data_IF_000440604464
#
_entry.id   IF_000440604464
#
_cell.length_a   1.000
_cell.length_b   1.000
_cell.length_c   1.000
_cell.angle_alpha   90.00
_cell.angle_beta   90.00
_cell.angle_gamma   90.00
#
_symmetry.space_group_name_H-M   'P 1'
#
loop_
_entity.id
_entity.type
_entity.pdbx_description
1 polymer ?
#
# COMPACT_ATOMS: atom_id res chain seq x y z
N UNK A 1 26.22 -1.25 -11.49
CA UNK A 1 25.72 -2.62 -12.36
C UNK A 1 25.67 -3.55 -11.65
N UNK A 2 24.37 -4.00 -11.41
CA UNK A 2 24.02 -5.21 -10.48
C UNK A 2 24.13 -6.37 -11.15
N UNK A 3 25.50 -7.37 -10.62
CA UNK A 3 25.10 -8.61 -11.31
C UNK A 3 24.79 -9.62 -10.59
N UNK A 4 23.53 -10.07 -10.94
CA UNK A 4 23.00 -11.65 -10.88
C UNK A 4 23.49 -12.56 -11.03
N UNK A 5 24.19 -12.89 -10.04
CA UNK A 5 24.50 -14.30 -10.13
C UNK A 5 23.78 -15.14 -9.67
N UNK A 6 23.27 -16.31 -10.42
CA UNK A 6 22.33 -17.24 -10.55
C UNK A 6 22.99 -18.33 -9.57
N UNK A 7 23.84 -18.94 -8.67
CA UNK A 7 24.49 -19.89 -8.02
C UNK A 7 23.17 -20.92 -7.96
N UNK A 8 22.57 -21.78 -8.98
CA UNK A 8 21.68 -23.10 -8.52
C UNK A 8 22.37 -23.99 -8.70
N UNK A 9 22.51 -25.27 -8.22
CA UNK A 9 23.27 -26.62 -8.72
C UNK A 9 22.10 -27.12 -9.46
N UNK A 10 21.96 -26.64 -10.60
CA UNK A 10 21.54 -27.34 -12.11
C UNK A 10 22.80 -27.15 -12.01
N UNK A 11 23.52 -28.15 -13.11
CA UNK A 11 24.48 -28.51 -14.16
C UNK A 11 23.69 -27.82 -15.57
N UNK A 12 23.84 -26.41 -15.51
CA UNK A 12 23.41 -25.84 -16.87
C UNK A 12 24.80 -25.50 -17.39
N UNK A 13 24.74 -26.27 -18.79
CA UNK A 13 25.92 -26.53 -20.07
C UNK A 13 26.14 -24.85 -20.23
N UNK A 14 27.06 -23.96 -19.46
CA UNK A 14 26.96 -22.20 -19.86
C UNK A 14 26.56 -21.86 -19.04
N UNK A 15 26.84 -21.12 -17.79
CA UNK A 15 26.39 -20.33 -16.58
C UNK A 15 26.59 -18.67 -17.21
N UNK A 16 25.09 -18.57 -17.99
CA UNK A 16 24.76 -17.58 -18.11
C UNK A 16 24.34 -16.40 -17.32
N UNK A 17 25.52 -15.49 -16.73
CA UNK A 17 25.66 -14.62 -16.26
C UNK A 17 24.66 -13.14 -17.37
N UNK A 18 23.19 -13.38 -16.40
CA UNK A 18 21.86 -12.42 -16.63
C UNK A 18 22.50 -11.19 -16.44
N UNK A 19 22.59 -10.29 -17.09
CA UNK A 19 23.58 -8.62 -16.37
C UNK A 19 21.61 -7.68 -17.27
N UNK A 20 21.51 -7.44 -15.82
CA UNK A 20 20.22 -6.86 -16.15
C UNK A 20 20.73 -5.30 -15.40
N UNK A 21 20.10 -4.09 -15.80
CA UNK A 21 20.58 -2.71 -15.37
C UNK A 21 19.21 -2.54 -15.12
N UNK A 22 18.57 -2.77 -14.04
CA UNK A 22 17.50 -2.17 -12.90
C UNK A 22 17.02 -0.78 -12.70
N UNK A 23 17.68 0.10 -12.91
CA UNK A 23 17.05 1.65 -13.22
C UNK A 23 16.05 1.73 -14.67
N UNK A 24 16.77 0.94 -15.86
CA UNK A 24 16.47 0.92 -16.93
C UNK A 24 15.17 0.37 -16.48
N UNK A 25 14.82 -0.86 -16.15
CA UNK A 25 13.28 -2.01 -15.69
C UNK A 25 12.46 -0.91 -14.27
N UNK A 26 13.02 -0.72 -13.68
CA UNK A 26 12.14 -0.05 -12.45
C UNK A 26 11.75 1.54 -12.98
N UNK A 27 12.46 2.07 -13.66
CA UNK A 27 12.38 3.36 -13.77
C UNK A 27 12.48 4.38 -13.03
N UNK A 28 11.69 5.45 -12.85
CA UNK A 28 11.86 6.89 -12.56
C UNK A 28 11.09 6.67 -11.23
N UNK A 29 10.97 7.42 -10.13
CA UNK A 29 10.36 7.91 -8.91
C UNK A 29 10.43 6.33 -7.69
N UNK A 30 11.16 5.32 -7.86
CA UNK A 30 10.67 4.26 -6.87
C UNK A 30 12.49 3.42 -6.28
N UNK A 31 13.32 4.61 -6.62
CA UNK A 31 14.47 4.66 -5.59
C UNK A 31 14.67 4.59 -4.03
N UNK A 32 13.74 5.44 -3.48
CA UNK A 32 13.24 5.13 -1.94
C UNK A 32 12.93 3.60 -1.61
N UNK A 33 11.78 3.41 -2.52
CA UNK A 33 10.87 2.13 -2.26
C UNK A 33 12.21 0.85 -2.59
N UNK A 34 12.76 1.21 -3.22
CA UNK A 34 13.60 -0.17 -3.60
C UNK A 34 14.78 -0.75 -2.97
N UNK A 35 15.36 0.40 -2.25
CA UNK A 35 16.33 0.33 -1.16
C UNK A 35 15.65 0.52 0.32
N UNK A 36 14.76 0.71 0.70
CA UNK A 36 14.31 0.48 2.31
C UNK A 36 13.74 -0.88 2.43
N UNK A 37 14.33 -0.91 3.61
CA UNK A 37 14.41 -2.14 4.16
C UNK A 37 13.50 -2.40 6.06
N UNK A 38 12.94 -1.31 6.21
CA UNK A 38 12.04 -1.10 7.80
C UNK A 38 11.02 -1.73 7.25
N UNK A 39 10.02 -2.05 8.43
CA UNK A 39 8.98 -2.58 8.32
C UNK A 39 7.99 -2.28 7.72
N UNK A 40 7.19 -1.15 7.63
CA UNK A 40 6.14 -0.79 6.96
C UNK A 40 6.44 -0.17 4.92
N UNK A 41 6.66 -0.59 3.93
CA UNK A 41 6.93 0.33 2.86
C UNK A 41 5.22 0.63 2.49
N UNK A 42 5.20 1.79 2.28
CA UNK A 42 3.75 2.18 2.54
C UNK A 42 3.35 3.11 1.38
N UNK A 43 2.86 2.60 0.18
CA UNK A 43 2.75 3.38 -1.29
C UNK A 43 1.38 3.85 -1.32
N UNK A 44 1.24 5.14 -1.91
CA UNK A 44 -0.28 5.15 -2.16
C UNK A 44 0.14 6.28 -3.53
N UNK A 45 -0.52 6.24 -4.49
CA UNK A 45 -0.77 6.92 -5.50
C UNK A 45 -1.85 7.00 -6.77
N UNK A 46 -1.40 7.92 -7.95
CA UNK A 46 -2.53 7.91 -8.79
C UNK A 46 -2.55 6.32 -9.69
N UNK A 47 -3.56 6.08 -10.60
CA UNK A 47 -3.82 5.43 -11.53
C UNK A 47 -2.54 5.57 -12.37
N UNK A 48 -1.85 4.71 -13.17
CA UNK A 48 -0.65 4.18 -13.55
C UNK A 48 0.43 5.07 -13.32
N UNK A 49 0.45 4.69 -11.97
CA UNK A 49 2.00 5.14 -11.70
C UNK A 49 2.75 4.34 -10.82
N UNK A 50 2.59 2.99 -11.20
CA UNK A 50 3.61 1.78 -11.32
C UNK A 50 3.68 1.24 -9.98
N UNK A 51 3.16 1.38 -9.29
CA UNK A 51 2.68 1.18 -7.91
C UNK A 51 3.13 -0.93 -7.85
N UNK A 52 2.37 -1.27 -8.49
CA UNK A 52 1.91 -2.80 -8.61
C UNK A 52 3.01 -3.22 -9.36
N UNK A 53 3.40 -2.77 -10.64
CA UNK A 53 4.05 -3.21 -11.12
C UNK A 53 5.42 -3.36 -10.80
N UNK A 54 6.36 -2.00 -10.25
CA UNK A 54 7.49 -2.02 -9.17
C UNK A 54 7.22 -2.85 -7.89
N UNK A 55 6.65 -3.50 -7.25
CA UNK A 55 6.21 -3.81 -6.31
C UNK A 55 6.58 -5.55 -6.52
N UNK A 56 5.79 -5.97 -7.34
CA UNK A 56 6.13 -7.67 -8.41
C UNK A 56 7.25 -7.50 -9.16
N UNK A 57 8.05 -6.37 -9.46
CA UNK A 57 9.58 -6.51 -10.03
C UNK A 57 9.97 -6.72 -8.61
N UNK A 58 10.08 -5.93 -7.39
CA UNK A 58 11.21 -6.29 -6.49
C UNK A 58 11.25 -6.90 -5.86
N UNK A 59 9.71 -7.71 -5.62
CA UNK A 59 9.65 -9.19 -5.23
C UNK A 59 10.04 -10.01 -5.80
N UNK A 60 10.21 -10.01 -6.93
CA UNK A 60 10.81 -11.39 -7.94
C UNK A 60 12.16 -11.83 -7.98
N UNK A 61 12.76 -10.36 -8.04
CA UNK A 61 14.20 -9.82 -8.03
C UNK A 61 14.77 -10.23 -6.24
N UNK A 62 13.99 -9.98 -5.28
CA UNK A 62 14.82 -10.02 -3.95
C UNK A 62 14.47 -11.35 -3.47
N UNK A 63 13.43 -12.12 -3.97
CA UNK A 63 13.25 -13.48 -3.85
C UNK A 63 14.40 -14.73 -4.51
N UNK A 64 14.87 -14.52 -5.22
CA UNK A 64 15.96 -14.60 -6.18
C UNK A 64 17.06 -14.68 -5.20
N UNK A 65 17.07 -13.10 -5.11
CA UNK A 65 18.33 -12.92 -3.73
C UNK A 65 19.02 -13.31 -2.28
N UNK A 66 17.14 -13.35 -2.01
CA UNK A 66 17.57 -13.60 -0.30
C UNK A 66 16.39 -15.11 -0.34
N UNK A 67 17.57 -16.45 -0.45
CA UNK A 67 16.82 -18.13 -0.60
C UNK A 67 16.22 -18.03 0.37
N UNK A 68 16.37 -17.44 1.79
CA UNK A 68 15.03 -18.18 2.43
C UNK A 68 13.56 -17.53 2.77
N UNK A 69 13.89 -16.23 1.98
CA UNK A 69 12.58 -15.38 2.09
C UNK A 69 11.24 -15.85 1.16
N UNK A 70 9.86 -15.76 1.88
CA UNK A 70 8.69 -16.23 1.37
C UNK A 70 7.95 -14.91 1.07
N UNK A 71 6.88 -15.13 0.38
CA UNK A 71 5.89 -13.69 0.27
C UNK A 71 4.78 -14.42 0.36
N UNK A 72 3.91 -13.45 0.85
CA UNK A 72 2.33 -13.91 1.36
C UNK A 72 1.86 -12.68 0.95
N UNK A 73 1.23 -12.58 -0.63
CA UNK A 73 0.01 -11.74 -1.07
C UNK A 73 -1.27 -11.43 -0.88
N UNK A 74 -1.59 -10.49 -0.35
CA UNK A 74 -2.97 -10.72 -0.08
C UNK A 74 -4.14 -9.56 -0.94
N UNK A 75 -4.87 -9.35 -0.90
CA UNK A 75 -5.92 -8.80 -1.40
C UNK A 75 -7.49 -8.86 -0.24
N UNK A 76 -8.25 -7.97 -0.55
CA UNK A 76 -9.95 -8.09 0.39
C UNK A 76 -10.35 -9.39 -0.50
N UNK A 77 -10.38 -9.29 -1.29
CA UNK A 77 -11.10 -10.97 -2.17
C UNK A 77 -10.16 -11.63 -2.69
N UNK A 78 -9.90 -12.87 -2.47
CA UNK A 78 -9.40 -14.07 -3.26
C UNK A 78 -9.23 -13.93 -4.75
N UNK A 79 -10.13 -14.16 -4.87
CA UNK A 79 -10.71 -14.09 -6.52
C UNK A 79 -10.12 -13.22 -7.51
N UNK A 80 -9.92 -12.21 -7.11
CA UNK A 80 -9.03 -10.87 -7.85
C UNK A 80 -7.75 -10.86 -8.09
N UNK A 81 -7.11 -11.53 -6.93
CA UNK A 81 -5.60 -11.80 -6.40
C UNK A 81 -5.37 -12.53 -8.42
N UNK A 82 -5.78 -13.52 -9.05
CA UNK A 82 -5.28 -14.06 -10.35
C UNK A 82 -5.16 -13.24 -10.88
N UNK A 83 -5.95 -12.27 -11.13
CA UNK A 83 -5.57 -11.14 -12.79
C UNK A 83 -5.42 -10.08 -12.28
N UNK A 84 -5.06 -9.48 -10.66
CA UNK A 84 -3.79 -8.43 -10.49
C UNK A 84 -2.89 -9.17 -10.12
N UNK A 85 -2.34 -9.43 -8.73
CA UNK A 85 -1.02 -9.15 -8.10
C UNK A 85 -0.31 -11.07 -8.74
N UNK A 86 -1.20 -11.79 -9.08
CA UNK A 86 -0.41 -13.20 -9.75
C UNK A 86 0.08 -12.69 -11.34
N UNK A 87 -0.70 -12.33 -11.84
CA UNK A 87 -0.44 -12.02 -13.18
C UNK A 87 0.75 -10.92 -13.23
N UNK A 88 0.48 -9.30 -12.38
CA UNK A 88 1.78 -8.56 -12.02
C UNK A 88 3.18 -9.58 -11.72
N UNK A 89 2.85 -10.24 -10.94
CA UNK A 89 4.39 -11.28 -10.72
C UNK A 89 5.08 -12.09 -12.08
N UNK A 90 3.97 -12.81 -12.82
CA UNK A 90 4.32 -13.56 -13.36
C UNK A 90 4.85 -12.69 -14.78
N UNK A 91 4.60 -11.29 -15.04
CA UNK A 91 4.56 -10.26 -16.13
C UNK A 91 6.18 -9.81 -15.28
N UNK A 92 6.27 -9.64 -14.38
CA UNK A 92 7.62 -9.24 -13.49
C UNK A 92 8.89 -10.21 -14.00
N UNK A 93 8.34 -11.54 -13.61
CA UNK A 93 9.02 -12.54 -13.92
C UNK A 93 10.16 -12.88 -15.46
N UNK A 94 8.87 -12.62 -16.21
CA UNK A 94 9.12 -11.84 -17.76
C UNK A 94 9.72 -10.74 -17.93
N UNK A 95 9.65 -9.96 -17.30
CA UNK A 95 10.34 -8.82 -17.66
C UNK A 95 11.94 -8.30 -17.12
N UNK A 96 12.17 -9.50 -16.44
CA UNK A 96 13.24 -9.75 -15.35
C UNK A 96 14.27 -10.58 -16.76
N UNK A 97 13.36 -11.43 -17.16
CA UNK A 97 13.85 -12.53 -18.24
C UNK A 97 13.93 -13.52 -17.46
N UNK A 98 13.33 -14.31 -16.33
CA UNK A 98 13.99 -14.93 -15.05
C UNK A 98 12.67 -16.39 -15.09
N UNK A 99 11.64 -16.20 -15.85
CA UNK A 99 10.62 -16.71 -15.90
C UNK A 99 10.51 -18.46 -16.20
N UNK A 100 11.58 -19.28 -16.90
CA UNK A 100 11.88 -20.25 -16.30
C UNK A 100 12.47 -20.81 -15.52
N UNK A 101 12.57 -20.04 -14.43
CA UNK A 101 12.89 -20.33 -13.42
C UNK A 101 12.04 -20.53 -12.24
N UNK A 102 10.34 -19.93 -12.44
CA UNK A 102 9.59 -20.03 -11.70
C UNK A 102 8.60 -20.94 -12.23
N UNK A 103 7.70 -21.38 -11.44
CA UNK A 103 6.83 -22.50 -11.52
C UNK A 103 5.19 -21.63 -10.70
N UNK A 104 4.26 -21.05 -12.18
CA UNK A 104 3.44 -20.35 -11.48
C UNK A 104 2.07 -21.45 -11.61
N UNK A 105 1.32 -21.81 -10.41
CA UNK A 105 0.33 -22.90 -10.40
C UNK A 105 -0.93 -21.75 -10.58
N UNK A 106 -2.17 -21.97 -10.97
CA UNK A 106 -3.35 -21.33 -10.88
C UNK A 106 -4.28 -22.18 -9.78
N UNK A 107 -3.75 -23.57 -9.56
CA UNK A 107 -4.75 -24.36 -8.13
C UNK A 107 -3.72 -25.09 -8.15
N UNK A 108 -3.19 -25.03 -6.29
CA UNK A 108 -3.79 -23.91 -6.07
C UNK A 108 -2.78 -22.71 -6.68
N UNK A 109 -3.21 -21.26 -6.05
CA UNK A 109 -2.89 -20.03 -6.38
C UNK A 109 -1.53 -19.79 -5.70
N UNK A 110 -0.51 -20.10 -6.43
CA UNK A 110 0.79 -20.14 -5.96
C UNK A 110 2.02 -20.08 -6.77
N UNK A 111 3.11 -19.66 -6.26
CA UNK A 111 4.31 -19.36 -7.45
C UNK A 111 5.83 -20.03 -6.78
N UNK A 112 6.42 -20.92 -7.05
CA UNK A 112 7.75 -20.96 -6.84
C UNK A 112 8.82 -20.75 -7.45
N UNK A 113 9.80 -20.56 -7.04
CA UNK A 113 11.39 -20.32 -7.53
C UNK A 113 11.83 -21.82 -7.01
N UNK A 114 11.70 -22.31 -8.54
CA UNK A 114 12.36 -24.03 -8.70
C UNK A 114 13.98 -23.76 -8.18
N UNK A 115 14.72 -22.98 -7.94
CA UNK A 115 16.32 -23.60 -7.84
C UNK A 115 16.34 -23.60 -6.37
N UNK A 116 15.17 -22.89 -5.37
CA UNK A 116 15.50 -22.98 -3.73
C UNK A 116 14.28 -23.40 -3.31
N UNK A 117 13.16 -23.27 -4.11
CA UNK A 117 11.68 -24.09 -3.10
C UNK A 117 10.93 -22.99 -2.29
N UNK A 118 11.31 -21.87 -2.29
CA UNK A 118 10.79 -20.68 -2.15
C UNK A 118 9.49 -20.59 -2.36
N UNK A 119 8.06 -20.15 -1.99
CA UNK A 119 7.09 -19.84 -2.72
C UNK A 119 6.23 -18.32 -2.55
N UNK A 120 5.25 -18.22 -3.54
CA UNK A 120 4.89 -17.30 -2.87
C UNK A 120 3.34 -17.35 -2.42
N UNK A 121 2.49 -17.23 -1.67
CA UNK A 121 1.34 -17.72 -1.58
C UNK A 121 0.68 -16.20 -2.11
N UNK A 122 -0.94 -16.55 -2.26
CA UNK A 122 -2.18 -15.42 -2.69
C UNK A 122 -2.81 -16.20 -0.99
N UNK A 123 -3.65 -15.18 -1.02
CA UNK A 123 -5.11 -14.76 0.47
C UNK A 123 -5.35 -13.77 0.20
N UNK A 124 -6.86 -14.32 0.57
CA UNK A 124 -8.03 -13.01 0.24
C UNK A 124 -8.08 -12.93 2.01
N UNK A 125 -8.61 -11.56 2.18
CA UNK A 125 -9.38 -11.39 3.73
C UNK A 125 -11.19 -11.70 3.82
N UNK A 126 -11.41 -12.43 2.87
CA UNK A 126 -12.05 -13.27 2.79
C UNK A 126 -12.24 -14.17 3.83
N UNK A 127 -11.36 -15.17 3.51
CA UNK A 127 -11.09 -15.91 4.96
C UNK A 127 -9.97 -15.90 5.63
N UNK A 128 -9.87 -14.67 6.66
CA UNK A 128 -8.91 -14.21 7.44
C UNK A 128 -8.32 -15.68 8.49
N UNK A 129 -8.90 -16.87 8.24
CA UNK A 129 -7.94 -17.87 9.04
C UNK A 129 -7.04 -18.78 8.27
N UNK A 130 -7.39 -18.50 7.22
CA UNK A 130 -6.59 -18.93 5.91
C UNK A 130 -5.19 -18.58 5.69
N UNK A 131 -5.15 -16.87 6.03
CA UNK A 131 -4.26 -15.78 5.77
C UNK A 131 -3.22 -15.81 7.07
N UNK A 132 -3.57 -16.55 8.34
CA UNK A 132 -3.20 -16.47 9.91
C UNK A 132 -2.27 -17.89 9.94
N UNK A 133 -2.36 -18.89 9.32
CA UNK A 133 -2.02 -20.39 9.17
C UNK A 133 -1.38 -20.63 8.12
N UNK A 134 -0.82 -19.69 7.30
CA UNK A 134 0.38 -20.16 6.12
C UNK A 134 1.36 -20.52 6.92
N UNK A 135 2.13 -21.94 6.57
CA UNK A 135 3.39 -22.13 6.76
C UNK A 135 4.09 -22.43 5.80
N UNK A 136 5.46 -22.51 5.83
CA UNK A 136 6.21 -22.70 4.36
C UNK A 136 7.35 -24.01 4.84
N UNK A 137 7.61 -24.16 3.81
CA UNK A 137 8.38 -25.41 4.03
C UNK A 137 9.64 -25.40 3.65
N UNK A 138 10.36 -24.30 2.87
CA UNK A 138 11.70 -23.56 2.97
C UNK A 138 12.00 -22.00 3.67
N UNK A 139 12.71 -21.88 4.60
CA UNK A 139 13.02 -20.18 4.84
C UNK A 139 11.97 -19.93 5.88
N UNK A 140 11.34 -18.69 5.74
CA UNK A 140 10.54 -18.11 6.34
C UNK A 140 9.53 -17.31 5.90
N UNK A 141 8.13 -16.77 6.50
CA UNK A 141 7.09 -16.15 5.70
C UNK A 141 7.64 -14.35 6.18
N UNK A 142 8.48 -13.88 5.49
CA UNK A 142 9.08 -12.49 6.17
C UNK A 142 8.88 -11.41 4.87
N UNK A 143 8.21 -11.85 3.83
CA UNK A 143 7.54 -10.50 3.22
C UNK A 143 5.96 -10.78 2.98
N UNK A 144 5.07 -9.57 3.20
CA UNK A 144 3.64 -9.28 2.89
C UNK A 144 3.84 -7.94 2.12
N UNK A 145 2.58 -8.98 0.71
CA UNK A 145 2.23 -7.66 -0.07
C UNK A 145 0.74 -7.70 0.01
N UNK A 146 0.29 -6.57 0.41
CA UNK A 146 -1.17 -6.07 0.27
C UNK A 146 -1.58 -5.11 -0.56
N UNK A 147 -1.96 -5.33 -1.96
CA UNK A 147 -2.41 -4.84 -2.85
C UNK A 147 -3.68 -4.37 -2.82
N UNK A 148 -3.97 -3.16 -3.03
CA UNK A 148 -5.22 -2.27 -2.99
C UNK A 148 -5.61 -2.07 -1.71
N UNK A 149 -4.75 -1.86 -0.68
CA UNK A 149 -4.72 -1.96 0.93
C UNK A 149 -5.94 -1.17 1.16
N UNK A 150 -6.20 0.16 0.47
CA UNK A 150 -7.16 0.66 0.96
C UNK A 150 -8.85 -0.20 1.23
N UNK A 151 -9.04 -1.16 0.92
CA UNK A 151 -10.15 -2.26 0.53
C UNK A 151 -10.31 -2.78 2.00
N UNK A 152 -9.12 -2.74 2.85
CA UNK A 152 -9.10 -3.14 4.44
C UNK A 152 -9.51 -1.97 5.06
N UNK A 153 -10.58 -1.81 5.71
CA UNK A 153 -11.02 -0.92 6.11
C UNK A 153 -11.15 -0.87 7.66
N UNK A 154 -10.60 -1.79 8.17
CA UNK A 154 -10.81 -1.59 9.57
C UNK A 154 -9.30 -2.05 9.68
N UNK A 155 -8.17 -1.24 11.06
CA UNK A 155 -7.32 -1.42 11.22
C UNK A 155 -6.43 -2.58 11.61
N UNK A 156 -7.85 -3.14 12.74
CA UNK A 156 -7.40 -4.41 13.25
C UNK A 156 -7.15 -5.25 12.40
N UNK A 157 -7.85 -5.52 11.19
CA UNK A 157 -7.93 -6.53 10.23
C UNK A 157 -6.43 -6.98 9.70
N UNK A 158 -5.72 -5.19 9.90
CA UNK A 158 -4.39 -5.42 9.41
C UNK A 158 -3.16 -5.87 10.57
N UNK A 159 -3.98 -5.24 11.64
CA UNK A 159 -3.13 -5.96 13.10
C UNK A 159 -2.73 -6.98 13.03
N UNK A 160 -4.03 -8.24 12.82
CA UNK A 160 -4.19 -9.69 13.09
C UNK A 160 -3.17 -10.31 11.67
N UNK A 161 -2.76 -9.26 10.76
CA UNK A 161 -2.51 -9.91 9.46
C UNK A 161 -1.13 -9.53 9.70
N UNK A 162 -0.33 -8.48 10.26
CA UNK A 162 0.79 -8.31 10.64
C UNK A 162 1.48 -9.42 11.75
N UNK A 163 1.50 -10.01 12.78
CA UNK A 163 1.36 -10.36 13.28
C UNK A 163 1.31 -12.12 12.97
N UNK A 164 1.07 -11.81 11.47
CA UNK A 164 1.54 -13.82 10.70
C UNK A 164 2.75 -13.66 10.27
N UNK A 165 3.64 -12.19 9.57
CA UNK A 165 5.14 -12.21 9.53
C UNK A 165 5.59 -12.07 10.38
N UNK A 166 6.01 -13.27 11.61
CA UNK A 166 6.78 -13.51 12.00
C UNK A 166 7.81 -15.12 12.23
N UNK A 167 8.56 -15.35 12.79
CA UNK A 167 9.36 -16.73 12.54
C UNK A 167 10.69 -16.11 12.65
N UNK A 168 12.05 -16.94 13.42
CA UNK A 168 13.56 -16.44 13.27
C UNK A 168 13.64 -16.71 11.74
N UNK A 169 14.50 -15.07 11.47
CA UNK A 169 15.81 -15.23 10.86
C UNK A 169 16.84 -15.41 10.52
N UNK A 170 17.70 -16.43 9.35
CA UNK A 170 18.55 -17.63 10.04
C UNK A 170 19.47 -16.30 10.37
N UNK A 171 20.37 -16.51 11.36
CA UNK A 171 21.41 -15.98 12.28
C UNK A 171 22.56 -15.85 10.83
N UNK A 172 23.19 -14.68 10.89
CA UNK A 172 24.12 -13.72 9.60
C UNK A 172 23.16 -13.37 8.59
N UNK A 173 22.31 -13.72 8.11
CA UNK A 173 21.22 -13.56 6.79
C UNK A 173 21.01 -12.32 7.35
N UNK A 174 21.09 -11.64 5.70
CA UNK A 174 20.87 -10.37 5.64
C UNK A 174 18.80 -9.58 5.40
N UNK A 175 18.41 -11.28 5.50
CA UNK A 175 17.24 -10.89 5.17
C UNK A 175 16.36 -9.76 6.14
N UNK A 176 15.05 -9.54 5.95
CA UNK A 176 14.63 -8.95 6.84
C UNK A 176 13.00 -8.65 6.88
N UNK A 177 12.32 -8.43 7.71
CA UNK A 177 10.91 -8.52 7.53
C UNK A 177 10.15 -7.40 7.12
N UNK A 178 9.25 -7.68 6.62
CA UNK A 178 8.39 -6.36 5.81
C UNK A 178 7.51 -6.47 5.04
N UNK A 179 6.02 -5.05 5.32
CA UNK A 179 5.01 -5.33 4.45
C UNK A 179 4.72 -3.88 3.64
N UNK A 180 4.03 -4.23 1.94
CA UNK A 180 4.46 -3.56 1.37
C UNK A 180 2.96 -3.26 1.39
N UNK A 181 2.62 -2.06 1.26
CA UNK A 181 0.93 -1.51 1.14
C UNK A 181 1.29 -1.01 -0.23
N UNK A 182 -0.01 -1.38 -1.15
CA UNK A 182 0.10 -0.53 -2.48
C UNK A 182 -1.54 0.20 -2.79
N UNK A 183 -1.98 0.84 -3.19
CA UNK A 183 -3.08 1.47 -3.11
C UNK A 183 -3.27 2.71 -3.48
N UNK A 184 -4.93 3.59 -4.03
CA UNK A 184 -4.84 4.50 -4.39
C UNK A 184 -5.74 5.14 -3.09
N UNK A 185 -5.39 6.55 -2.87
CA UNK A 185 -5.91 7.09 -1.71
C UNK A 185 -7.45 7.64 -1.76
N UNK A 186 -8.38 7.13 -2.00
CA UNK A 186 -9.85 7.51 -2.32
C UNK A 186 -10.48 8.03 -0.91
N UNK A 187 -9.76 7.87 0.41
CA UNK A 187 -10.59 8.59 1.23
C UNK A 187 -9.62 9.21 2.43
N UNK A 188 -9.40 10.56 2.53
CA UNK A 188 -8.49 11.07 3.89
C UNK A 188 -8.73 10.46 5.42
N UNK A 189 -9.82 9.74 5.37
CA UNK A 189 -10.35 9.64 6.71
C UNK A 189 -9.99 8.03 7.26
N UNK A 190 -9.76 7.14 5.97
CA UNK A 190 -9.05 5.68 6.08
C UNK A 190 -7.61 5.44 7.02
N UNK A 191 -7.61 4.52 7.74
CA UNK A 191 -6.62 4.64 8.89
C UNK A 191 -5.54 4.20 8.10
N UNK A 192 -4.98 3.82 7.35
CA UNK A 192 -3.94 3.92 6.07
C UNK A 192 -3.21 5.56 6.81
N UNK A 193 -4.08 6.42 6.23
CA UNK A 193 -3.46 8.08 6.53
C UNK A 193 -2.95 8.31 7.56
N UNK A 194 -4.22 7.80 8.61
CA UNK A 194 -3.65 8.78 10.52
C UNK A 194 -2.11 7.60 10.83
N UNK A 195 -2.02 6.55 10.08
CA UNK A 195 -0.73 5.48 10.90
C UNK A 195 0.24 5.51 10.05
N UNK A 196 0.00 5.72 8.67
CA UNK A 196 1.64 6.21 8.09
C UNK A 196 1.98 7.37 7.17
N UNK A 197 0.97 8.33 7.14
CA UNK A 197 0.86 8.98 6.74
C UNK A 197 1.63 10.79 7.63
N UNK A 198 0.34 10.73 8.65
CA UNK A 198 0.06 11.56 9.56
C UNK A 198 1.27 11.17 10.82
N UNK A 199 1.49 9.84 11.19
CA UNK A 199 2.18 9.32 12.34
C UNK A 199 3.25 8.35 11.54
N UNK A 200 4.11 8.41 10.73
CA UNK A 200 5.10 7.85 10.59
C UNK A 200 6.11 7.30 11.33
N UNK A 201 7.09 6.47 11.38
CA UNK A 201 7.70 6.14 12.65
C UNK A 201 9.31 5.83 11.68
N UNK A 202 10.04 5.57 12.29
CA UNK A 202 11.60 4.97 11.73
C UNK A 202 11.37 4.13 10.76
N UNK A 203 10.36 2.94 11.15
CA UNK A 203 10.24 1.70 10.59
C UNK A 203 9.51 2.18 9.45
N UNK A 204 8.76 3.15 8.81
CA UNK A 204 7.85 3.29 7.89
C UNK A 204 8.45 4.45 6.79
N UNK A 205 8.37 3.45 5.35
CA UNK A 205 8.03 4.40 4.35
C UNK A 205 7.14 4.97 3.50
N UNK A 206 6.48 6.15 4.25
CA UNK A 206 5.46 6.63 3.37
C UNK A 206 5.50 7.24 2.06
N UNK A 207 5.21 6.70 1.18
CA UNK A 207 5.75 7.35 -0.22
C UNK A 207 4.54 7.36 -1.29
N UNK A 208 4.19 8.48 -1.93
CA UNK A 208 3.45 9.07 -2.94
C UNK A 208 3.63 9.09 -3.90
N UNK A 209 3.18 8.27 -5.18
CA UNK A 209 3.14 8.41 -6.63
C UNK A 209 2.67 8.86 -7.94
N UNK A 210 3.39 9.33 -8.77
CA UNK A 210 1.61 9.78 -9.34
C UNK A 210 2.11 9.00 -11.32
N UNK A 211 1.48 9.57 -12.00
CA UNK A 211 1.56 9.07 -13.27
C UNK A 211 3.04 9.61 -14.05
N UNK A 212 3.05 10.88 -13.48
CA UNK A 212 4.16 11.54 -14.08
C UNK A 212 6.29 10.97 -13.82
N UNK A 213 5.58 9.92 -12.94
CA UNK A 213 6.97 8.96 -12.70
C UNK A 213 6.68 8.05 -13.89
N UNK A 214 5.26 7.84 -14.51
CA UNK A 214 5.36 6.21 -16.20
C UNK A 214 6.11 7.04 -17.18
N UNK A 215 7.40 6.91 -16.96
CA UNK A 215 7.72 7.25 -18.32
C UNK A 215 7.28 6.29 -19.92
N UNK A 216 6.71 5.42 -19.55
CA UNK A 216 6.70 4.24 -20.13
C UNK A 216 4.40 4.69 -21.02
N UNK A 217 4.06 5.39 -20.14
CA UNK A 217 2.97 6.14 -20.86
C UNK A 217 2.90 6.94 -22.25
N UNK A 218 2.27 6.44 -22.91
CA UNK A 218 1.74 7.70 -24.57
C UNK A 218 1.11 8.30 -23.77
N UNK A 219 1.30 9.37 -25.43
CA UNK A 219 0.42 10.28 -25.65
C UNK A 219 -1.23 10.53 -24.82
N UNK A 220 -1.83 9.46 -25.64
CA UNK A 220 -3.01 9.46 -25.41
C UNK A 220 -3.20 8.86 -24.17
N UNK A 221 -2.60 8.67 -23.13
CA UNK A 221 -2.76 7.81 -21.77
C UNK A 221 -1.94 9.83 -21.09
N UNK A 222 -1.71 10.46 -21.28
CA UNK A 222 -1.47 11.25 -20.48
C UNK A 222 -2.72 12.31 -21.04
N UNK A 223 -2.90 12.33 -21.96
CA UNK A 223 -4.01 13.19 -22.86
C UNK A 223 -5.10 12.88 -21.75
N UNK A 224 -5.75 11.50 -21.41
CA UNK A 224 -6.74 11.57 -19.95
C UNK A 224 -6.67 12.09 -19.24
N UNK A 225 -5.55 12.03 -18.78
CA UNK A 225 -4.94 13.14 -17.26
C UNK A 225 -5.36 14.57 -17.35
N UNK A 226 -4.57 15.11 -18.62
CA UNK A 226 -4.72 16.48 -18.85
C UNK A 226 -6.39 16.87 -19.22
N UNK A 227 -6.63 16.36 -19.63
CA UNK A 227 -8.32 16.46 -19.69
C UNK A 227 -9.31 16.42 -18.08
N UNK A 228 -8.74 15.56 -17.34
CA UNK A 228 -9.37 15.41 -16.33
C UNK A 228 -8.94 16.41 -15.13
N UNK A 229 -7.42 16.82 -15.36
CA UNK A 229 -6.91 17.93 -15.24
C UNK A 229 -8.07 19.47 -15.36
N UNK A 230 -8.02 19.64 -16.17
CA UNK A 230 -9.14 20.48 -16.69
C UNK A 230 -10.78 20.24 -16.38
N UNK A 231 -11.23 19.31 -16.40
CA UNK A 231 -12.78 19.25 -16.43
C UNK A 231 -13.13 19.02 -15.06
N UNK A 232 -12.09 18.72 -14.11
CA UNK A 232 -12.48 17.90 -12.57
C UNK A 232 -11.13 17.99 -11.84
N UNK A 233 -10.69 19.02 -11.37
CA UNK A 233 -9.96 19.57 -11.01
C UNK A 233 -9.41 18.57 -9.49
N UNK A 234 -10.73 18.59 -8.76
CA UNK A 234 -10.52 17.16 -7.39
C UNK A 234 -10.44 15.87 -7.76
N UNK A 235 -11.00 15.47 -8.79
CA UNK A 235 -10.71 13.77 -8.99
C UNK A 235 -9.33 14.07 -9.97
N UNK A 236 -8.61 14.64 -10.25
CA UNK A 236 -7.10 14.79 -10.83
C UNK A 236 -6.27 14.72 -9.71
N UNK A 237 -6.45 15.43 -8.58
CA UNK A 237 -6.06 15.65 -7.67
C UNK A 237 -5.25 14.04 -6.47
N UNK A 238 -6.50 13.39 -7.06
CA UNK A 238 -6.68 11.82 -6.36
C UNK A 238 -6.17 10.77 -7.33
N UNK A 239 -7.21 10.86 -8.43
CA UNK A 239 -6.74 9.67 -9.67
C UNK A 239 -5.44 10.00 -10.19
N UNK A 240 -4.66 11.58 -10.45
CA UNK A 240 -3.75 12.05 -11.41
C UNK A 240 -2.90 12.23 -10.40
N UNK A 241 -2.80 12.51 -9.10
CA UNK A 241 -1.77 12.78 -8.71
C UNK A 241 -1.35 12.21 -7.47
N UNK A 242 -1.97 11.18 -6.96
CA UNK A 242 -2.26 10.32 -5.45
C UNK A 242 -2.46 11.09 -4.82
N UNK A 243 -2.87 12.40 -4.38
CA UNK A 243 -3.30 13.02 -3.07
C UNK A 243 -4.43 12.78 -2.62
N UNK A 244 -4.87 12.26 -1.18
CA UNK A 244 -6.28 12.06 -0.32
C UNK A 244 -7.29 12.68 -0.83
N UNK A 245 -8.34 11.48 -0.99
CA UNK A 245 -9.84 11.74 -1.43
C UNK A 245 -10.14 12.57 -0.36
N UNK A 246 -11.01 13.70 -0.63
CA UNK A 246 -12.27 14.37 0.46
C UNK A 246 -13.66 13.45 0.00
N UNK A 247 -14.09 13.36 1.43
CA UNK A 247 -14.86 12.37 0.68
C UNK A 247 -16.22 13.66 0.50
N UNK A 248 -16.76 12.74 -0.58
CA UNK A 248 -17.98 13.59 -1.41
C UNK A 248 -19.00 13.83 -0.81
N UNK A 249 -19.94 14.45 -0.18
CA UNK A 249 -21.44 14.41 -0.05
C UNK A 249 -21.26 14.83 1.29
N UNK A 250 -20.12 16.20 1.52
CA UNK A 250 -20.42 16.79 2.68
C UNK A 250 -21.42 18.20 2.01
N UNK A 251 -22.95 18.66 3.20
CA UNK A 251 -23.68 19.45 3.09
C UNK A 251 -22.97 20.28 3.17
N UNK A 252 -21.83 20.36 3.88
CA UNK A 252 -20.87 21.62 4.70
C UNK A 252 -19.68 21.59 3.82
N UNK A 253 -19.13 22.49 2.56
CA UNK A 253 -17.29 21.83 2.36
C UNK A 253 -16.70 22.63 3.20
N UNK A 254 -17.04 23.67 3.84
CA UNK A 254 -16.33 24.70 4.55
C UNK A 254 -15.95 24.95 6.06
N UNK A 255 -16.49 23.28 6.36
CA UNK A 255 -16.54 23.30 7.69
C UNK A 255 -15.16 23.09 8.32
N UNK A 256 -14.98 23.49 9.71
CA UNK A 256 -13.60 23.41 10.31
C UNK A 256 -13.81 22.06 11.66
N UNK A 257 -12.69 21.76 11.97
CA UNK A 257 -12.51 21.29 13.09
C UNK A 257 -12.16 22.14 14.55
N UNK A 258 -12.98 22.57 15.47
CA UNK A 258 -12.57 23.69 16.33
C UNK A 258 -13.02 23.31 17.79
N UNK A 259 -11.61 23.22 18.34
CA UNK A 259 -12.22 23.12 20.22
C UNK A 259 -12.78 24.58 20.49
N UNK A 260 -13.99 24.62 21.20
CA UNK A 260 -14.41 25.12 21.54
C UNK A 260 -14.87 25.00 23.49
N UNK A 261 -15.20 25.79 24.22
CA UNK A 261 -15.82 25.78 25.58
C UNK A 261 -17.35 26.64 25.65
N UNK A 262 -18.17 25.57 26.10
CA UNK A 262 -20.02 26.30 26.42
C UNK A 262 -19.62 27.06 27.48
N UNK A 263 -19.83 28.13 27.49
CA UNK A 263 -19.96 28.97 28.44
C UNK A 263 -21.55 30.25 28.29
N UNK A 264 -21.51 30.33 29.57
CA UNK A 264 -23.12 31.48 29.92
C UNK A 264 -22.49 33.18 29.38
N UNK A 265 -22.85 33.94 29.04
CA UNK A 265 -22.45 35.28 28.49
C UNK A 265 -22.17 35.80 29.83
N UNK A 266 -22.82 35.03 30.60
CA UNK A 266 -22.76 35.90 32.13
C UNK A 266 -21.79 35.71 32.97
N UNK A 267 -21.05 34.06 32.68
CA UNK A 267 -19.97 33.24 33.19
C UNK A 267 -18.66 34.27 32.04
N UNK A 268 -18.82 34.55 31.09
CA UNK A 268 -17.49 34.77 30.04
C UNK A 268 -17.56 36.47 30.63
N UNK A 269 -18.17 37.27 31.30
CA UNK A 269 -18.30 38.71 31.24
C UNK A 269 -17.06 38.36 32.38
N UNK A 270 -17.21 37.72 33.42
CA UNK A 270 -16.73 37.81 34.88
C UNK A 270 -14.84 37.15 34.16
N UNK A 271 -14.44 36.84 32.74
CA UNK A 271 -13.15 35.90 32.66
C UNK A 271 -12.33 37.33 32.13
N UNK A 272 -11.26 37.57 33.03
CA UNK A 272 -9.98 38.75 32.00
C UNK A 272 -10.02 38.24 31.24
N UNK A 273 -8.73 39.08 30.28
CA UNK A 273 -8.83 39.68 28.80
C UNK A 273 -7.55 38.51 28.33
N UNK A 274 -6.46 37.93 29.16
CA UNK A 274 -6.07 36.66 29.14
C UNK A 274 -6.67 35.31 28.82
N UNK A 275 -7.84 35.38 29.31
CA UNK A 275 -8.53 34.15 29.37
C UNK A 275 -9.56 34.11 28.16
N UNK A 276 -10.04 35.40 27.79
CA UNK A 276 -10.54 35.67 26.49
C UNK A 276 -10.18 35.00 25.46
N UNK A 277 -8.93 35.72 25.49
CA UNK A 277 -7.98 35.18 24.57
C UNK A 277 -7.74 33.85 23.80
N UNK A 278 -7.06 32.95 25.20
CA UNK A 278 -6.79 31.58 25.28
C UNK A 278 -7.82 30.74 24.74
N UNK A 279 -9.25 30.70 24.92
CA UNK A 279 -9.68 29.69 24.17
C UNK A 279 -11.05 29.92 23.06
N UNK A 280 -11.49 29.44 22.59
CA UNK A 280 -12.87 29.79 21.67
C UNK A 280 -13.75 29.31 22.65
N UNK A 281 -14.67 30.53 22.79
CA UNK A 281 -16.09 30.16 23.28
C UNK A 281 -17.31 30.19 22.89
N UNK A 282 -18.04 29.42 22.95
CA UNK A 282 -19.55 29.52 22.28
C UNK A 282 -20.49 29.41 23.67
N UNK A 283 -21.33 30.76 23.21
CA UNK A 283 -22.49 30.99 24.15
C UNK A 283 -23.56 29.71 24.41
N UNK A 284 -23.58 29.42 25.75
CA UNK A 284 -24.75 27.94 25.70
C UNK A 284 -26.45 28.72 25.13
N UNK A 285 -26.46 30.19 25.51
CA UNK A 285 -27.71 31.12 25.07
C UNK A 285 -27.79 30.85 23.79
N UNK A 286 -26.91 30.63 23.01
CA UNK A 286 -26.69 31.23 21.53
C UNK A 286 -26.90 29.94 20.47
N UNK A 287 -27.01 28.72 21.73
CA UNK A 287 -26.49 27.38 20.87
C UNK A 287 -28.28 27.02 20.65
N UNK A 288 -28.89 26.77 19.54
CA UNK A 288 -30.03 25.69 19.32
C UNK A 288 -29.73 24.32 18.83
N UNK A 289 -30.68 23.87 19.62
CA UNK A 289 -30.38 22.39 19.45
C UNK A 289 -31.30 21.62 18.56
N UNK A 290 -30.61 21.14 17.56
CA UNK A 290 -31.48 20.32 16.22
C UNK A 290 -31.07 19.23 16.56
N UNK A 291 -32.54 18.28 16.57
CA UNK A 291 -32.10 16.44 16.31
C UNK A 291 -32.96 16.36 15.05
N UNK A 292 -31.80 15.33 14.44
CA UNK A 292 -32.62 14.67 13.15
C UNK A 292 -32.20 12.82 12.89
N UNK A 293 -33.39 12.68 12.75
CA UNK A 293 -33.51 11.39 12.75
C UNK A 293 -33.98 10.39 11.43
N UNK A 294 -32.44 10.16 11.49
CA UNK A 294 -32.13 9.63 9.85
C UNK A 294 -32.84 8.29 9.62
N UNK A 295 -34.20 7.90 9.08
CA UNK A 295 -34.35 6.32 9.21
C UNK A 295 -33.34 5.72 8.14
N UNK A 296 -31.99 5.29 8.35
CA UNK A 296 -31.35 4.97 7.00
C UNK A 296 -31.81 3.89 6.28
N UNK A 297 -31.87 4.08 4.82
CA UNK A 297 -32.62 2.74 4.26
C UNK A 297 -31.03 1.90 4.06
N UNK A 298 -30.99 1.02 3.46
CA UNK A 298 -30.34 -0.22 3.81
C UNK A 298 -28.98 -0.29 3.06
N UNK A 299 -28.34 0.66 3.14
CA UNK A 299 -26.78 1.42 2.28
C UNK A 299 -26.29 1.86 3.53
N UNK A 300 -26.80 2.13 4.45
CA UNK A 300 -25.86 2.75 5.44
C UNK A 300 -24.45 2.26 5.70
N UNK A 301 -23.22 3.20 5.78
CA UNK A 301 -22.07 2.22 5.47
C UNK A 301 -21.78 1.48 6.69
#
# INVERSE_FOLDING_TARGET
MFLLSLRGNLTLKNEEVLKIYLPAIVGKGYKKFWNFKGRYRVVKGSRASKKSKTAALWFIYNLMKYPDANLLVIRKTFRTLKDSCFTELKWAAKRLKVEHLWNFTESPLEAEYIPTGQKIYFRGLDDPLKVTSVTVDVGCLCWMWIEEAYEIMNEADFDTLDESIRGAIPEGSKLFKQVTFTFNPWNERHWLKKRFFDNPDDETLALTTNYLCNEWLDAADKKVFETMKKNNPRRYAVAGLGGWGIVDGLVYENWKEQDFELISKKDYLKLDDAEKKSKNYVFREDVESAFGLDFGYTNDP
#
